data_IF_164632257043
#
_entry.id   IF_164632257043
#
_cell.length_a   1.000
_cell.length_b   1.000
_cell.length_c   1.000
_cell.angle_alpha   90.00
_cell.angle_beta   90.00
_cell.angle_gamma   90.00
#
_symmetry.space_group_name_H-M   'P 1'
#
loop_
_entity.id
_entity.type
_entity.pdbx_description
1 polymer ?
#
# COMPACT_ATOMS: atom_id res chain seq x y z
N UNK A 1 -3.11 7.86 13.24
CA UNK A 1 -3.34 7.28 11.69
C UNK A 1 -2.26 7.26 10.50
N UNK A 2 -2.44 6.65 9.39
CA UNK A 2 -1.02 7.03 8.51
C UNK A 2 -0.55 8.19 8.18
N UNK A 3 0.63 8.38 7.89
CA UNK A 3 1.75 9.85 7.25
C UNK A 3 2.71 8.85 6.91
N UNK A 4 3.37 9.95 6.04
CA UNK A 4 4.80 9.88 5.39
C UNK A 4 5.26 10.24 5.79
N UNK A 5 5.50 10.86 6.81
CA UNK A 5 6.54 11.60 7.59
C UNK A 5 6.18 11.09 8.94
N UNK A 6 6.97 11.30 10.15
CA UNK A 6 7.43 10.95 11.59
C UNK A 6 6.55 11.16 12.68
N UNK A 7 6.24 10.30 13.67
CA UNK A 7 5.74 10.23 15.10
C UNK A 7 5.80 10.85 16.25
N UNK A 8 4.92 11.19 16.97
CA UNK A 8 4.60 11.05 18.54
C UNK A 8 3.52 11.34 18.73
N UNK A 9 2.47 10.68 19.37
CA UNK A 9 2.25 10.65 21.11
C UNK A 9 0.30 11.66 20.94
N UNK A 10 -0.70 11.12 21.76
CA UNK A 10 -2.02 11.86 21.62
C UNK A 10 -2.22 11.80 23.65
N UNK A 11 -3.41 11.67 23.75
CA UNK A 11 -4.94 11.49 23.75
C UNK A 11 -6.18 11.94 24.24
N UNK A 12 -7.34 11.80 23.69
CA UNK A 12 -8.76 12.01 24.66
C UNK A 12 -9.82 12.08 24.28
N UNK A 13 -11.11 11.65 24.71
CA UNK A 13 -12.15 10.87 24.90
C UNK A 13 -13.40 11.66 24.14
N UNK A 14 -14.73 11.03 23.57
CA UNK A 14 -15.34 9.53 23.88
C UNK A 14 -16.62 10.16 23.92
N UNK A 15 -17.42 8.46 23.63
CA UNK A 15 -18.94 8.51 23.78
C UNK A 15 -20.10 8.98 22.50
N UNK A 16 -21.41 8.45 22.48
CA UNK A 16 -21.56 6.78 22.48
C UNK A 16 -22.84 6.81 21.95
N UNK A 17 -23.31 5.60 21.32
CA UNK A 17 -24.30 5.09 20.93
C UNK A 17 -25.77 5.77 19.74
N UNK A 18 -26.66 5.29 19.19
CA UNK A 18 -27.67 4.00 19.48
C UNK A 18 -27.75 2.86 18.08
N UNK A 19 -28.42 2.74 17.85
CA UNK A 19 -28.76 1.25 17.05
C UNK A 19 -29.99 0.60 16.33
N UNK A 20 -28.97 0.08 14.99
CA UNK A 20 -30.49 -0.41 14.35
C UNK A 20 -31.95 -0.36 13.53
N UNK A 21 -32.58 -1.16 12.53
CA UNK A 21 -32.23 -2.46 12.30
C UNK A 21 -31.87 -2.01 10.68
N UNK A 22 -31.65 -2.66 9.77
CA UNK A 22 -30.98 -4.64 9.08
C UNK A 22 -32.13 -5.62 8.37
N UNK A 23 -31.99 -5.77 7.51
CA UNK A 23 -32.52 -6.80 6.51
C UNK A 23 -31.61 -7.88 5.55
N UNK A 24 -32.00 -9.09 5.32
CA UNK A 24 -31.34 -9.39 4.36
C UNK A 24 -31.29 -9.31 2.61
N UNK A 25 -31.13 -9.71 1.82
CA UNK A 25 -29.80 -11.43 1.63
C UNK A 25 -29.09 -10.88 0.53
N UNK A 26 -28.33 -11.77 0.04
CA UNK A 26 -28.14 -13.37 -0.03
C UNK A 26 -26.88 -14.13 0.26
N UNK A 27 -26.46 -15.16 -0.15
CA UNK A 27 -25.09 -15.30 -0.40
C UNK A 27 -25.05 -16.14 -1.91
N UNK A 28 -23.46 -16.32 -2.74
CA UNK A 28 -23.50 -17.19 -3.35
C UNK A 28 -21.32 -17.75 -2.96
N UNK A 29 -21.51 -19.28 -2.72
CA UNK A 29 -19.62 -19.46 -2.51
C UNK A 29 -18.99 -19.46 -3.47
N UNK A 30 -17.90 -19.75 -3.30
CA UNK A 30 -16.89 -19.73 -4.58
C UNK A 30 -15.53 -19.45 -4.02
N UNK A 31 -14.51 -20.62 -3.47
CA UNK A 31 -13.45 -20.57 -2.44
C UNK A 31 -11.88 -21.22 -3.94
N UNK A 32 -11.68 -20.08 -4.42
CA UNK A 32 -10.62 -20.36 -4.80
C UNK A 32 -9.45 -20.13 -4.10
N UNK A 33 -8.59 -20.78 -4.35
CA UNK A 33 -7.06 -20.94 -3.76
C UNK A 33 -6.40 -19.67 -4.15
N UNK A 34 -5.71 -19.12 -3.68
CA UNK A 34 -5.22 -18.00 -4.00
C UNK A 34 -2.99 -18.56 -4.35
N UNK A 35 -2.45 -18.42 -5.66
CA UNK A 35 -1.23 -18.81 -5.79
C UNK A 35 -0.36 -17.65 -4.97
N UNK A 36 0.82 -18.24 -4.14
CA UNK A 36 1.14 -18.04 -2.64
C UNK A 36 2.84 -18.38 -2.62
N UNK A 37 3.33 -16.87 -2.79
CA UNK A 37 4.91 -17.39 -2.46
C UNK A 37 5.69 -17.35 -1.43
N UNK A 38 6.18 -18.13 -0.94
CA UNK A 38 7.36 -18.24 0.53
C UNK A 38 8.47 -17.48 -0.31
N UNK A 39 8.83 -16.85 0.97
CA UNK A 39 9.87 -16.04 1.35
C UNK A 39 11.47 -16.84 1.77
N UNK A 40 12.05 -17.50 1.32
CA UNK A 40 13.03 -17.85 2.04
C UNK A 40 13.98 -17.37 1.86
N UNK A 41 14.34 -16.88 3.52
CA UNK A 41 15.90 -16.00 3.84
C UNK A 41 17.09 -16.80 3.90
N UNK A 42 17.59 -17.43 2.69
CA UNK A 42 18.99 -17.88 2.74
C UNK A 42 20.41 -16.73 2.98
N UNK A 43 20.22 -16.69 4.57
CA UNK A 43 21.53 -16.02 5.01
C UNK A 43 22.52 -17.61 4.78
N UNK A 44 23.46 -17.45 4.34
CA UNK A 44 24.94 -18.29 4.20
C UNK A 44 25.52 -18.19 5.42
N UNK A 45 25.56 -19.01 6.48
CA UNK A 45 26.51 -19.01 7.64
C UNK A 45 27.70 -18.98 7.55
N UNK A 46 28.85 -18.26 7.39
CA UNK A 46 29.74 -18.48 7.92
C UNK A 46 30.59 -18.25 9.38
N UNK A 47 30.77 -19.42 9.80
CA UNK A 47 30.90 -19.18 11.18
C UNK A 47 32.65 -18.73 11.58
N UNK A 48 32.55 -17.90 12.71
CA UNK A 48 33.61 -18.04 13.92
C UNK A 48 33.29 -17.78 15.15
N UNK A 49 33.74 -18.07 15.79
CA UNK A 49 33.60 -18.17 17.20
C UNK A 49 34.32 -16.48 17.34
N UNK A 50 33.71 -15.86 18.74
CA UNK A 50 34.39 -13.98 19.21
C UNK A 50 33.58 -13.92 20.36
N UNK A 51 34.10 -13.22 21.16
CA UNK A 51 33.03 -12.28 22.38
C UNK A 51 32.89 -11.45 22.26
N UNK A 52 31.71 -10.68 22.94
CA UNK A 52 31.89 -9.20 23.54
C UNK A 52 31.34 -8.17 22.16
N UNK A 53 30.49 -7.23 22.27
CA UNK A 53 30.68 -5.90 21.93
C UNK A 53 30.54 -5.58 20.67
N UNK A 54 29.65 -5.73 20.01
CA UNK A 54 29.01 -5.26 18.88
C UNK A 54 27.74 -4.46 18.71
N UNK A 55 27.09 -4.21 20.48
CA UNK A 55 26.02 -3.20 20.56
C UNK A 55 25.87 -1.91 20.31
N UNK A 56 26.39 -1.61 19.19
CA UNK A 56 26.81 -0.14 18.59
C UNK A 56 27.11 0.30 17.29
N UNK A 57 26.80 -0.48 16.27
CA UNK A 57 27.09 0.04 15.17
C UNK A 57 25.89 -0.32 14.08
N UNK A 58 24.58 0.49 14.70
CA UNK A 58 23.12 0.27 13.97
C UNK A 58 22.98 1.67 14.55
N UNK A 59 23.42 2.68 13.93
CA UNK A 59 23.32 4.20 13.92
C UNK A 59 23.74 5.03 12.75
N UNK A 60 24.29 3.78 11.55
CA UNK A 60 24.61 5.02 10.43
C UNK A 60 23.73 4.17 9.60
N UNK A 61 22.87 5.04 9.19
CA UNK A 61 21.77 4.59 7.94
C UNK A 61 21.89 4.34 6.41
N UNK A 62 22.88 3.51 6.32
CA UNK A 62 23.26 2.10 5.54
C UNK A 62 21.99 1.37 5.03
N UNK A 63 21.08 1.29 4.36
CA UNK A 63 20.02 0.45 4.02
C UNK A 63 20.81 -0.10 2.83
N UNK A 64 20.89 -1.26 2.59
CA UNK A 64 21.34 -1.84 1.13
C UNK A 64 19.94 -2.12 0.56
N UNK A 65 19.83 -1.98 -0.78
CA UNK A 65 18.30 -1.74 -1.00
C UNK A 65 18.13 -3.60 -1.59
N UNK A 66 16.81 -3.65 -0.57
CA UNK A 66 16.13 -5.07 -0.88
C UNK A 66 15.51 -5.91 -1.99
N UNK A 67 16.30 -6.29 -2.80
CA UNK A 67 15.40 -6.36 -3.99
C UNK A 67 14.85 -8.26 -4.42
N UNK A 68 14.04 -8.26 -4.66
CA UNK A 68 12.96 -9.25 -4.99
C UNK A 68 12.42 -9.28 -6.37
N UNK A 69 12.67 -10.36 -6.20
CA UNK A 69 11.62 -10.86 -7.64
C UNK A 69 10.61 -11.34 -7.36
N UNK A 70 9.35 -11.59 -8.10
CA UNK A 70 8.19 -11.86 -7.46
C UNK A 70 6.93 -11.85 -8.60
N UNK A 71 6.31 -13.12 -8.94
CA UNK A 71 5.33 -13.33 -9.88
C UNK A 71 4.01 -12.16 -8.62
N UNK A 72 3.87 -11.28 -9.66
CA UNK A 72 2.80 -10.49 -9.40
C UNK A 72 1.18 -10.45 -10.24
N UNK A 73 0.19 -9.81 -9.72
CA UNK A 73 -0.94 -9.81 -11.14
C UNK A 73 -1.10 -8.58 -11.45
N UNK A 74 -1.59 -8.36 -12.76
CA UNK A 74 -1.27 -7.12 -13.52
C UNK A 74 -3.00 -6.08 -12.87
N UNK A 75 -2.84 -4.87 -12.59
CA UNK A 75 -4.20 -4.22 -11.93
C UNK A 75 -5.45 -4.04 -12.38
N UNK A 76 -5.35 -4.10 -13.72
CA UNK A 76 -6.24 -4.06 -14.42
C UNK A 76 -6.99 -5.31 -15.33
N UNK A 77 -6.25 -6.68 -15.35
CA UNK A 77 -6.14 -8.11 -16.01
C UNK A 77 -6.29 -8.89 -15.15
N UNK A 78 -6.10 -8.81 -14.04
CA UNK A 78 -5.40 -10.09 -13.11
C UNK A 78 -4.05 -10.76 -13.41
N UNK A 79 -3.65 -10.36 -14.59
CA UNK A 79 -3.20 -11.35 -15.34
C UNK A 79 -1.34 -11.64 -14.81
N UNK A 80 -0.72 -12.94 -14.36
CA UNK A 80 0.47 -13.02 -14.09
C UNK A 80 1.37 -12.11 -14.30
N UNK A 81 2.40 -11.58 -13.89
CA UNK A 81 3.33 -10.71 -14.45
C UNK A 81 4.55 -10.52 -13.51
N UNK A 82 5.95 -11.74 -13.76
CA UNK A 82 6.87 -11.36 -13.21
C UNK A 82 7.46 -9.68 -12.94
N UNK A 83 7.95 -9.13 -11.41
CA UNK A 83 8.40 -8.03 -11.79
C UNK A 83 9.57 -7.85 -11.19
N UNK A 84 10.53 -7.34 -10.80
CA UNK A 84 11.48 -7.01 -9.70
C UNK A 84 11.50 -5.29 -9.00
N UNK A 85 11.37 -5.60 -7.73
CA UNK A 85 11.33 -4.81 -6.57
C UNK A 85 12.36 -4.46 -5.92
N UNK A 86 13.11 -3.59 -6.04
CA UNK A 86 14.28 -2.75 -5.58
C UNK A 86 13.84 -2.13 -4.07
N UNK A 87 13.51 -2.45 -3.21
CA UNK A 87 13.17 -1.69 -1.43
C UNK A 87 14.02 -0.45 -1.03
N UNK A 88 13.82 0.46 -0.99
CA UNK A 88 14.79 1.42 -0.45
C UNK A 88 14.58 2.57 0.78
N UNK A 89 13.38 2.43 1.38
CA UNK A 89 12.90 2.95 2.34
C UNK A 89 12.19 3.04 2.88
N UNK A 90 11.11 2.53 4.20
CA UNK A 90 10.08 2.78 4.51
C UNK A 90 9.29 4.27 4.78
N UNK A 91 8.16 4.45 3.76
CA UNK A 91 8.33 6.18 3.91
C UNK A 91 7.08 5.59 4.77
N UNK A 92 5.94 5.16 4.96
CA UNK A 92 5.31 5.11 5.93
C UNK A 92 4.48 3.55 7.08
N UNK A 93 3.92 3.63 8.21
CA UNK A 93 3.73 2.86 9.12
C UNK A 93 2.09 3.43 10.00
N UNK A 94 1.39 1.95 9.68
CA UNK A 94 0.34 2.39 10.81
C UNK A 94 0.04 1.73 10.88
N UNK A 95 -1.53 1.55 11.56
CA UNK A 95 -2.17 0.39 12.22
C UNK A 95 -2.96 -0.77 11.10
N UNK A 96 -2.81 -0.48 9.78
CA UNK A 96 -3.72 -1.38 8.46
C UNK A 96 -1.82 -1.71 7.96
N UNK A 97 -0.68 -1.54 7.88
CA UNK A 97 0.23 -1.58 6.99
C UNK A 97 1.49 -1.06 7.33
N UNK A 98 2.51 -1.30 5.99
CA UNK A 98 4.01 -0.53 6.12
C UNK A 98 3.60 -0.39 4.67
N UNK A 99 4.45 0.83 4.19
CA UNK A 99 4.29 1.70 2.82
C UNK A 99 5.94 1.62 2.60
N UNK A 100 6.68 1.03 1.75
CA UNK A 100 8.05 1.20 1.41
C UNK A 100 8.04 1.95 0.25
N UNK A 101 8.98 2.67 -0.53
CA UNK A 101 9.39 2.53 -1.64
C UNK A 101 10.37 2.06 -2.33
N UNK A 102 9.85 1.79 -3.75
CA UNK A 102 11.17 0.80 -4.26
C UNK A 102 11.24 1.33 -6.32
N UNK A 103 12.18 0.57 -6.08
CA UNK A 103 12.08 1.12 -7.77
C UNK A 103 11.86 -0.24 -8.46
N UNK A 104 10.86 -0.31 -9.44
CA UNK A 104 9.96 -1.66 -10.44
C UNK A 104 10.84 -1.56 -11.60
N UNK A 105 11.21 -2.50 -11.76
CA UNK A 105 11.33 -3.57 -12.97
C UNK A 105 10.61 -4.61 -13.46
N UNK A 106 10.64 -4.15 -15.09
CA UNK A 106 9.71 -5.32 -15.57
C UNK A 106 10.78 -5.88 -16.36
N UNK A 107 11.01 -7.05 -16.43
CA UNK A 107 12.02 -8.10 -17.28
C UNK A 107 11.78 -7.57 -18.60
N UNK A 108 13.09 -7.68 -19.14
CA UNK A 108 12.82 -7.42 -20.82
C UNK A 108 12.31 -9.18 -21.53
N UNK A 109 10.88 -9.24 -22.27
CA UNK A 109 10.37 -10.17 -23.16
C UNK A 109 11.19 -9.75 -24.13
N UNK A 110 11.61 -10.46 -25.17
CA UNK A 110 11.78 -10.61 -26.62
C UNK A 110 10.46 -10.75 -27.07
N UNK A 111 10.07 -10.16 -28.32
CA UNK A 111 8.63 -10.48 -29.05
C UNK A 111 8.42 -12.21 -29.32
N UNK A 112 9.37 -12.96 -29.08
CA UNK A 112 9.44 -13.96 -29.11
C UNK A 112 8.81 -15.10 -27.61
N UNK A 113 8.50 -14.31 -26.79
CA UNK A 113 8.17 -14.63 -25.33
C UNK A 113 9.49 -15.01 -24.10
N UNK A 114 10.85 -15.42 -24.89
CA UNK A 114 11.70 -15.81 -24.21
C UNK A 114 12.46 -14.41 -23.40
N UNK A 115 12.16 -15.41 -21.99
CA UNK A 115 13.66 -14.74 -21.24
C UNK A 115 15.05 -14.59 -21.54
N UNK A 116 15.56 -13.03 -22.23
CA UNK A 116 16.94 -13.11 -22.45
C UNK A 116 17.79 -13.07 -21.14
N UNK A 117 18.67 -14.15 -21.24
CA UNK A 117 19.87 -14.48 -20.17
C UNK A 117 21.28 -14.22 -21.13
N UNK A 118 21.46 -13.17 -22.30
CA UNK A 118 22.56 -13.02 -23.22
C UNK A 118 22.93 -12.03 -22.63
N UNK A 119 23.57 -11.40 -21.67
CA UNK A 119 23.83 -9.96 -21.16
C UNK A 119 25.46 -10.06 -22.13
N UNK A 120 25.53 -9.25 -23.08
CA UNK A 120 26.42 -8.54 -23.92
C UNK A 120 25.98 -7.71 -24.57
N UNK A 121 26.61 -6.45 -24.77
CA UNK A 121 27.31 -5.47 -25.85
C UNK A 121 26.01 -4.49 -26.28
N UNK A 122 25.76 -3.41 -25.83
CA UNK A 122 25.55 -1.96 -25.60
C UNK A 122 24.78 -2.05 -27.46
N UNK A 123 23.36 -1.74 -26.91
CA UNK A 123 22.14 -0.26 -27.65
C UNK A 123 21.77 0.25 -26.68
N UNK A 124 21.31 1.17 -26.69
CA UNK A 124 20.38 1.92 -25.61
C UNK A 124 18.69 1.70 -25.73
N UNK A 125 18.47 0.57 -25.24
CA UNK A 125 16.62 0.16 -24.70
C UNK A 125 16.26 0.29 -23.50
N UNK A 126 15.67 1.04 -22.55
CA UNK A 126 15.54 1.43 -21.42
C UNK A 126 14.76 0.11 -20.47
N UNK A 127 15.29 -0.36 -19.74
CA UNK A 127 14.09 -1.08 -18.69
C UNK A 127 13.68 -0.19 -18.17
N UNK A 128 12.59 0.34 -18.13
CA UNK A 128 11.90 1.31 -17.71
C UNK A 128 11.64 1.14 -16.48
N UNK A 129 12.69 1.81 -15.61
CA UNK A 129 12.87 1.68 -14.28
C UNK A 129 11.87 2.35 -13.57
N UNK A 130 10.97 2.45 -12.55
CA UNK A 130 10.02 3.18 -12.41
C UNK A 130 9.92 3.59 -10.94
N UNK A 131 9.58 4.44 -9.88
CA UNK A 131 9.45 4.57 -8.61
C UNK A 131 8.31 4.21 -8.12
N UNK A 132 7.81 3.20 -7.40
CA UNK A 132 6.56 2.75 -6.48
C UNK A 132 6.34 2.64 -5.49
N UNK A 133 5.60 3.08 -4.83
CA UNK A 133 4.89 2.87 -3.05
C UNK A 133 4.16 1.17 -3.16
N UNK A 134 4.97 0.88 -2.39
CA UNK A 134 4.32 -0.56 -1.75
C UNK A 134 4.02 -0.58 -0.75
N UNK A 135 2.57 -0.87 -0.96
CA UNK A 135 1.62 -0.91 0.35
C UNK A 135 1.42 -1.99 0.61
N UNK A 136 2.40 -2.73 1.95
CA UNK A 136 2.05 -3.86 2.63
C UNK A 136 0.82 -3.51 3.94
N UNK A 137 -0.43 -4.98 3.39
CA UNK A 137 -1.27 -4.81 4.06
C UNK A 137 -1.68 -6.50 5.07
N UNK A 138 -2.08 -6.85 6.13
CA UNK A 138 -2.57 -7.61 6.46
C UNK A 138 -3.72 -8.58 5.96
N UNK A 139 -3.34 -9.77 5.42
CA UNK A 139 -4.75 -10.56 4.18
C UNK A 139 -5.73 -11.17 5.29
N UNK A 140 -6.75 -10.97 5.36
CA UNK A 140 -7.78 -12.21 6.52
C UNK A 140 -8.11 -13.12 5.21
N UNK A 141 -7.57 -14.92 5.41
CA UNK A 141 -7.81 -15.11 4.05
C UNK A 141 -9.16 -15.69 4.09
N UNK A 142 -10.30 -15.17 4.76
CA UNK A 142 -11.22 -15.39 4.86
C UNK A 142 -12.56 -14.50 3.82
N UNK A 143 -11.66 -13.30 3.41
CA UNK A 143 -12.43 -11.77 2.75
C UNK A 143 -11.80 -11.47 1.70
N UNK A 144 -12.29 -10.64 0.44
CA UNK A 144 -11.76 -10.54 -0.16
C UNK A 144 -11.51 -8.95 0.14
N UNK A 145 -10.40 -8.25 -0.50
CA UNK A 145 -9.93 -7.04 0.59
C UNK A 145 -10.37 -6.10 -0.73
N UNK A 146 -11.32 -5.46 0.17
CA UNK A 146 -12.34 -4.13 -0.55
C UNK A 146 -11.13 -2.89 -1.37
N UNK A 147 -9.89 -2.59 -0.37
CA UNK A 147 -9.54 -1.63 -1.10
C UNK A 147 -8.70 -2.35 -2.05
N UNK A 148 -8.14 -3.49 -2.80
CA UNK A 148 -7.86 -4.07 -3.77
C UNK A 148 -8.85 -3.51 -5.06
N UNK A 149 -10.64 -4.22 -4.74
CA UNK A 149 -11.64 -3.81 -5.69
C UNK A 149 -11.99 -2.44 -6.02
N UNK A 150 -11.86 -2.05 -5.03
CA UNK A 150 -11.96 -0.69 -5.11
C UNK A 150 -10.34 0.09 -6.43
N UNK A 151 -9.26 -0.20 -6.10
CA UNK A 151 -8.27 0.55 -6.85
C UNK A 151 -8.03 -0.15 -8.14
N UNK A 152 -8.42 -1.41 -7.90
CA UNK A 152 -9.26 -2.02 -9.51
C UNK A 152 -10.16 -0.79 -10.35
N UNK A 153 -11.17 -0.79 -9.45
CA UNK A 153 -12.07 -0.07 -10.09
C UNK A 153 -11.70 1.55 -11.04
N UNK A 154 -11.03 2.32 -10.09
CA UNK A 154 -10.54 3.37 -9.95
C UNK A 154 -9.70 3.36 -10.68
N UNK A 155 -8.66 2.79 -11.41
CA UNK A 155 -7.15 3.41 -11.78
C UNK A 155 -7.60 3.69 -13.22
N UNK A 156 -8.49 4.29 -13.92
CA UNK A 156 -8.25 5.12 -15.44
C UNK A 156 -8.93 6.40 -15.07
N UNK A 157 -8.22 7.26 -14.02
CA UNK A 157 -8.13 8.53 -13.52
C UNK A 157 -6.74 9.26 -13.40
N UNK A 158 -6.60 10.18 -14.17
CA UNK A 158 -5.56 10.90 -13.90
C UNK A 158 -5.28 11.62 -12.13
N UNK A 159 -6.12 11.85 -11.51
CA UNK A 159 -6.04 12.31 -10.41
C UNK A 159 -6.20 11.15 -9.22
N UNK A 160 -6.50 10.06 -9.72
CA UNK A 160 -6.61 8.74 -8.40
C UNK A 160 -5.24 8.18 -8.70
N UNK A 161 -4.28 7.76 -7.31
CA UNK A 161 -3.12 7.47 -8.01
C UNK A 161 -3.06 5.62 -8.31
N UNK A 162 -1.82 5.74 -9.52
CA UNK A 162 -2.06 4.87 -10.32
C UNK A 162 -1.58 3.20 -9.41
N UNK A 163 -2.22 1.90 -9.94
CA UNK A 163 -2.30 1.24 -9.55
C UNK A 163 -1.82 0.34 -10.49
N UNK A 164 -0.57 -0.22 -9.71
CA UNK A 164 0.03 -0.93 -11.10
C UNK A 164 0.10 -2.49 -11.16
N UNK A 165 0.31 -3.25 -10.01
CA UNK A 165 0.18 -4.73 -9.36
C UNK A 165 -0.35 -4.83 -8.37
N UNK A 166 -0.54 -6.51 -8.00
CA UNK A 166 -0.91 -7.17 -6.72
C UNK A 166 -0.11 -8.05 -6.41
N UNK A 167 0.50 -8.70 -5.06
CA UNK A 167 1.17 -10.13 -4.95
C UNK A 167 0.70 -10.33 -3.20
N UNK A 168 0.31 -11.99 -3.21
CA UNK A 168 0.79 -12.28 -2.10
C UNK A 168 1.89 -12.55 -1.54
N UNK A 169 2.41 -12.69 -0.04
CA UNK A 169 3.39 -12.97 0.52
C UNK A 169 3.02 -13.97 1.93
N UNK A 170 3.32 -15.13 2.23
CA UNK A 170 3.49 -15.55 3.98
C UNK A 170 4.52 -15.40 4.46
N UNK A 171 4.31 -15.12 5.99
CA UNK A 171 5.34 -14.87 7.26
C UNK A 171 4.92 -16.12 7.75
N UNK A 172 6.02 -16.75 8.38
CA UNK A 172 5.56 -17.96 9.78
C UNK A 172 5.86 -17.14 11.13
N UNK A 173 4.62 -17.09 11.62
CA UNK A 173 3.99 -16.27 13.31
C UNK A 173 5.60 -16.85 13.99
N UNK A 174 6.51 -17.47 14.36
CA UNK A 174 7.57 -17.24 14.76
C UNK A 174 7.48 -16.80 16.61
N UNK A 175 6.46 -16.09 16.70
CA UNK A 175 6.52 -15.42 18.09
C UNK A 175 4.75 -15.61 18.60
N UNK A 176 4.00 -16.71 18.05
CA UNK A 176 2.77 -17.07 19.32
C UNK A 176 3.05 -17.45 20.67
N UNK A 177 4.20 -17.54 21.23
CA UNK A 177 4.50 -17.90 22.20
C UNK A 177 3.42 -16.62 23.43
N UNK A 178 3.03 -17.15 24.26
CA UNK A 178 2.29 -16.03 25.24
C UNK A 178 1.45 -15.18 24.99
N UNK A 179 0.32 -15.54 24.45
CA UNK A 179 -1.49 -15.07 24.77
C UNK A 179 -1.68 -16.63 24.91
N UNK A 180 -2.86 -16.73 26.45
CA UNK A 180 -3.10 -17.45 27.28
C UNK A 180 -4.21 -18.31 26.72
N UNK A 181 -4.29 -19.56 27.19
CA UNK A 181 -5.42 -20.64 26.67
C UNK A 181 -6.82 -19.82 27.05
N UNK A 182 -7.76 -19.77 26.27
CA UNK A 182 -9.07 -18.79 27.04
C UNK A 182 -9.93 -18.46 25.70
N UNK A 183 -10.31 -19.03 24.76
CA UNK A 183 -11.39 -18.15 23.62
C UNK A 183 -11.58 -19.64 22.43
N UNK A 184 -13.08 -19.28 22.45
CA UNK A 184 -13.41 -20.81 21.50
C UNK A 184 -13.33 -20.68 19.97
N UNK A 185 -12.92 -21.73 19.36
CA UNK A 185 -13.41 -22.12 18.11
C UNK A 185 -13.45 -21.36 17.10
N UNK A 186 -12.36 -21.70 16.21
CA UNK A 186 -12.42 -21.61 14.60
C UNK A 186 -11.00 -21.39 14.28
N UNK A 187 -11.02 -22.28 13.04
CA UNK A 187 -10.35 -23.19 11.94
C UNK A 187 -9.30 -21.79 11.61
N UNK A 188 -8.91 -21.42 11.82
CA UNK A 188 -6.80 -20.46 11.89
C UNK A 188 -6.21 -21.98 11.07
N UNK A 189 -6.39 -22.11 9.37
CA UNK A 189 -5.03 -22.79 8.81
C UNK A 189 -4.01 -22.43 8.78
N UNK A 190 -3.21 -23.24 9.70
CA UNK A 190 -1.28 -22.53 9.71
C UNK A 190 -1.07 -21.63 10.87
N UNK A 191 0.16 -21.65 11.12
CA UNK A 191 0.67 -20.69 11.87
C UNK A 191 1.08 -19.53 10.99
N UNK A 192 0.72 -19.07 9.84
CA UNK A 192 1.12 -18.53 9.03
C UNK A 192 -0.26 -17.26 8.45
N UNK A 193 0.80 -15.84 8.39
CA UNK A 193 0.50 -14.72 8.16
C UNK A 193 0.37 -14.93 6.79
N UNK A 194 -0.89 -14.00 6.25
CA UNK A 194 -0.92 -14.28 4.69
C UNK A 194 -0.98 -12.51 4.38
N UNK A 195 -0.12 -11.81 3.67
CA UNK A 195 -0.01 -10.62 2.92
C UNK A 195 -0.50 -9.47 1.86
N UNK A 196 -1.37 -8.83 1.69
CA UNK A 196 -1.27 -7.85 0.21
C UNK A 196 -0.15 -7.52 0.37
N UNK A 197 0.46 -6.90 -0.73
CA UNK A 197 0.77 -5.68 -1.32
C UNK A 197 0.20 -5.45 -2.56
N UNK A 198 0.22 -3.77 -2.75
CA UNK A 198 -0.02 -3.07 -3.87
C UNK A 198 0.82 -1.81 -3.96
N UNK A 199 1.31 -2.51 -5.28
CA UNK A 199 2.20 -1.63 -6.22
C UNK A 199 1.87 -0.66 -6.78
N UNK A 200 2.01 0.47 -6.13
CA UNK A 200 1.60 2.04 -6.27
C UNK A 200 2.12 3.19 -7.19
N UNK A 201 1.87 4.11 -7.99
CA UNK A 201 2.78 5.06 -8.23
C UNK A 201 3.05 6.16 -6.74
N UNK A 202 4.37 6.06 -6.95
CA UNK A 202 4.55 7.07 -5.84
C UNK A 202 4.93 8.25 -6.29
N UNK A 203 4.86 9.62 -5.37
CA UNK A 203 5.26 11.10 -5.40
C UNK A 203 6.03 11.41 -4.54
N UNK A 204 6.47 12.45 -4.43
CA UNK A 204 7.42 13.27 -4.19
C UNK A 204 7.83 13.52 -2.38
N UNK A 205 5.98 13.87 -2.14
CA UNK A 205 5.78 14.39 -0.97
C UNK A 205 3.75 14.26 -1.18
N UNK A 206 2.63 14.43 0.04
CA UNK A 206 1.63 14.64 0.27
C UNK A 206 1.39 15.90 0.64
N UNK A 207 0.48 16.68 0.19
CA UNK A 207 -0.21 17.93 0.51
C UNK A 207 0.22 18.26 1.89
N UNK A 208 -0.09 17.21 2.78
CA UNK A 208 0.36 17.73 4.07
C UNK A 208 1.51 18.00 4.66
N UNK A 209 2.87 17.15 4.05
CA UNK A 209 3.89 17.71 3.74
C UNK A 209 4.67 18.74 2.92
N UNK A 210 3.83 19.29 1.76
CA UNK A 210 3.95 20.31 1.18
C UNK A 210 3.39 21.66 2.16
N UNK A 211 2.28 21.74 2.89
CA UNK A 211 1.44 22.34 4.11
C UNK A 211 2.84 23.03 4.95
N UNK A 212 3.55 22.13 5.31
CA UNK A 212 4.28 22.07 6.52
C UNK A 212 5.65 22.36 5.66
N UNK A 213 5.58 22.18 4.51
CA UNK A 213 7.15 23.08 3.89
C UNK A 213 7.00 24.09 3.91
N UNK A 214 5.61 24.77 3.29
CA UNK A 214 5.70 26.09 3.22
C UNK A 214 5.30 27.03 4.65
N UNK A 215 5.00 26.43 5.74
CA UNK A 215 4.35 26.54 7.10
C UNK A 215 6.13 27.11 8.03
N UNK A 216 7.32 25.63 7.53
CA UNK A 216 8.02 25.97 8.31
C UNK A 216 9.44 26.92 7.44
N UNK A 217 8.93 27.53 6.18
CA UNK A 217 9.63 28.54 5.47
C UNK A 217 8.67 29.60 5.74
N UNK A 218 7.87 30.23 6.80
CA UNK A 218 6.98 30.88 6.66
C UNK A 218 6.06 31.60 5.41
N UNK A 219 6.00 31.03 4.25
CA UNK A 219 5.64 31.70 3.19
C UNK A 219 4.29 31.07 2.95
N UNK A 220 3.40 31.83 2.57
CA UNK A 220 2.19 31.50 1.85
C UNK A 220 2.10 30.57 0.41
N UNK A 221 1.56 29.12 0.38
CA UNK A 221 1.22 28.55 -0.81
C UNK A 221 0.56 29.40 -1.90
N UNK A 222 1.40 29.48 -2.94
CA UNK A 222 0.98 30.35 -4.30
C UNK A 222 -0.61 30.21 -4.65
N UNK A 223 -1.38 30.85 -4.51
CA UNK A 223 -3.22 30.74 -4.68
C UNK A 223 -3.58 29.99 -6.07
N UNK A 224 -2.31 30.29 -7.03
CA UNK A 224 -2.16 29.17 -7.96
C UNK A 224 -2.36 27.71 -7.84
N UNK A 225 -1.37 27.64 -6.99
CA UNK A 225 -1.61 25.98 -6.54
C UNK A 225 -2.97 25.60 -6.04
N UNK A 226 -3.05 25.99 -5.03
CA UNK A 226 -3.86 26.17 -4.67
C UNK A 226 -5.66 25.84 -4.82
N UNK A 227 -5.53 26.54 -6.12
CA UNK A 227 -6.91 26.10 -7.59
C UNK A 227 -6.55 25.01 -7.99
N UNK A 228 -5.48 25.42 -8.63
CA UNK A 228 -5.34 23.68 -9.16
C UNK A 228 -5.23 22.58 -8.75
N UNK A 229 -4.68 22.33 -7.36
CA UNK A 229 -5.07 21.03 -6.81
C UNK A 229 -6.39 21.07 -6.40
N UNK A 230 -6.97 21.55 -5.86
CA UNK A 230 -8.49 21.75 -5.36
C UNK A 230 -9.24 21.46 -6.67
N UNK A 231 -8.71 21.61 -7.71
CA UNK A 231 -9.62 21.31 -8.77
C UNK A 231 -9.64 19.94 -9.69
N UNK A 232 -8.02 19.47 -8.74
CA UNK A 232 -7.69 17.99 -9.37
C UNK A 232 -8.47 17.11 -7.89
N UNK A 233 -8.49 17.33 -6.64
CA UNK A 233 -9.32 16.78 -5.99
C UNK A 233 -10.50 16.37 -6.05
N UNK A 234 -11.07 17.71 -6.76
CA UNK A 234 -12.72 17.86 -7.24
C UNK A 234 -13.34 16.94 -7.98
N UNK A 235 -12.10 17.03 -8.83
CA UNK A 235 -12.05 16.02 -10.38
C UNK A 235 -12.14 14.22 -9.80
N UNK A 236 -10.85 14.45 -9.18
CA UNK A 236 -10.90 12.66 -8.82
C UNK A 236 -12.64 12.45 -7.75
N UNK A 237 -12.75 13.43 -7.10
CA UNK A 237 -13.95 13.26 -6.10
C UNK A 237 -15.70 12.54 -7.37
N UNK A 238 -15.70 13.69 -8.11
CA UNK A 238 -16.70 13.79 -9.03
C UNK A 238 -16.50 11.93 -9.72
N UNK A 239 -15.50 11.87 -10.50
CA UNK A 239 -14.91 10.47 -10.65
C UNK A 239 -15.69 9.44 -9.85
N UNK A 240 -14.89 9.50 -8.97
CA UNK A 240 -14.93 8.03 -7.39
C UNK A 240 -16.96 8.33 -7.46
N UNK A 241 -17.28 9.28 -7.06
CA UNK A 241 -18.68 9.69 -7.36
C UNK A 241 -19.95 8.92 -8.15
N UNK A 242 -19.23 8.88 -9.12
CA UNK A 242 -19.86 8.29 -10.98
C UNK A 242 -19.94 6.94 -10.94
N UNK A 243 -18.67 6.34 -10.14
CA UNK A 243 -18.78 4.81 -9.45
C UNK A 243 -19.33 4.38 -8.64
N UNK A 244 -20.10 5.19 -8.17
CA UNK A 244 -20.40 5.24 -6.55
C UNK A 244 -19.46 5.04 -5.05
N UNK A 245 -18.44 4.99 -5.70
CA UNK A 245 -17.11 5.07 -4.17
C UNK A 245 -17.10 6.65 -3.88
N UNK A 246 -17.51 6.12 -2.43
CA UNK A 246 -16.88 7.61 -1.45
C UNK A 246 -15.72 6.91 -0.64
N UNK A 247 -14.81 7.85 -0.82
CA UNK A 247 -13.70 7.76 -0.11
C UNK A 247 -13.44 7.69 1.45
N UNK A 248 -14.44 8.44 1.67
CA UNK A 248 -14.68 8.16 3.37
C UNK A 248 -13.56 8.93 4.34
N UNK A 249 -12.23 9.03 3.70
CA UNK A 249 -11.11 9.72 4.19
C UNK A 249 -10.39 10.75 3.36
N UNK A 250 -11.15 11.49 3.22
CA UNK A 250 -10.17 12.96 2.86
C UNK A 250 -9.57 13.69 3.70
N UNK A 251 -8.53 13.76 3.70
CA UNK A 251 -7.65 14.84 3.95
C UNK A 251 -6.02 14.93 3.17
N UNK A 252 -5.01 16.18 3.84
CA UNK A 252 -4.10 16.63 3.66
C UNK A 252 -3.01 15.08 3.22
N UNK A 253 -3.20 14.13 4.51
CA UNK A 253 -2.07 13.12 4.02
C UNK A 253 -2.28 11.84 2.69
N UNK A 254 -3.20 12.13 2.45
CA UNK A 254 -4.31 11.42 1.72
C UNK A 254 -4.53 11.67 -0.19
N UNK A 255 -3.79 12.89 -0.14
CA UNK A 255 -3.43 13.22 -1.57
C UNK A 255 -2.08 13.29 -2.14
N UNK A 256 -1.77 13.10 -2.66
CA UNK A 256 -0.35 13.03 -3.23
C UNK A 256 -0.25 14.02 -4.14
N UNK A 257 1.00 14.87 -3.98
CA UNK A 257 1.27 16.10 -5.10
C UNK A 257 2.43 16.22 -5.65
N UNK A 258 2.94 16.63 -6.74
CA UNK A 258 3.97 17.28 -7.29
C UNK A 258 3.80 18.28 -7.58
N UNK A 259 4.59 19.50 -7.02
CA UNK A 259 4.86 20.93 -6.80
C UNK A 259 5.58 21.23 -8.44
N UNK A 260 6.26 20.24 -8.81
CA UNK A 260 7.03 20.57 -9.98
C UNK A 260 6.16 20.23 -11.46
N UNK A 261 5.25 19.23 -11.50
CA UNK A 261 4.13 19.29 -12.32
C UNK A 261 2.81 19.57 -12.12
N UNK A 262 2.74 20.24 -11.14
CA UNK A 262 1.50 20.64 -10.47
C UNK A 262 0.35 19.82 -10.49
N UNK A 263 0.71 18.18 -9.98
CA UNK A 263 -0.42 17.10 -10.67
C UNK A 263 -0.73 16.88 -8.94
N UNK A 264 -1.76 16.60 -9.01
CA UNK A 264 -2.55 16.29 -7.39
C UNK A 264 -2.92 14.74 -7.33
N UNK A 265 -3.15 13.80 -6.49
CA UNK A 265 -3.93 12.41 -7.15
C UNK A 265 -4.16 11.93 -5.47
N UNK A 266 -5.59 11.16 -5.78
CA UNK A 266 -5.83 11.01 -4.47
C UNK A 266 -5.67 9.44 -4.18
N UNK A 267 -5.36 9.08 -2.47
CA UNK A 267 -4.66 7.63 -1.95
C UNK A 267 -5.49 7.19 -1.47
N UNK A 268 -5.02 6.12 -0.75
CA UNK A 268 -5.23 5.79 0.55
C UNK A 268 -6.90 5.03 0.77
N UNK A 269 -7.09 3.96 -0.30
CA UNK A 269 -8.35 3.87 -0.53
C UNK A 269 -9.12 2.55 0.61
N UNK A 270 -8.30 2.20 1.64
CA UNK A 270 -8.39 1.19 2.41
C UNK A 270 -10.03 2.00 3.57
N UNK A 271 -10.17 3.23 3.81
CA UNK A 271 -11.75 3.79 4.23
C UNK A 271 -12.67 3.53 3.07
N UNK A 272 -12.22 3.95 1.66
CA UNK A 272 -13.29 3.75 0.84
C UNK A 272 -14.69 2.82 0.76
N UNK A 273 -15.42 3.03 0.48
CA UNK A 273 -17.08 2.11 0.20
C UNK A 273 -17.60 2.19 -0.91
N UNK A 274 -18.09 1.18 -1.78
CA UNK A 274 -19.29 1.38 -2.54
C UNK A 274 -20.96 2.00 -1.57
N UNK A 275 -21.46 2.58 -2.48
CA UNK A 275 -22.39 3.45 -1.46
C UNK A 275 -23.87 3.06 -2.33
N UNK A 276 -24.31 2.28 -1.62
CA UNK A 276 -25.60 1.70 -2.18
C UNK A 276 -26.41 2.34 -1.13
N UNK A 277 -27.60 2.86 -2.48
CA UNK A 277 -28.79 3.08 -1.44
C UNK A 277 -29.79 2.05 -0.85
N UNK A 278 -30.72 3.00 0.31
CA UNK A 278 -31.12 2.02 1.36
C UNK A 278 -29.97 1.01 2.17
N UNK A 279 -29.09 1.39 1.77
CA UNK A 279 -28.11 0.07 2.89
C UNK A 279 -27.61 1.36 4.21
N UNK A 280 -27.49 0.63 5.58
CA UNK A 280 -26.85 1.23 6.51
C UNK A 280 -25.70 1.69 6.41
N UNK A 281 -24.59 2.44 6.47
CA UNK A 281 -23.46 2.70 6.54
C UNK A 281 -22.50 2.84 7.97
N UNK A 282 -21.76 2.36 8.30
CA UNK A 282 -20.66 2.17 9.19
C UNK A 282 -20.15 3.25 9.39
N UNK A 283 -20.97 4.62 10.27
CA UNK A 283 -19.84 5.51 10.48
C UNK A 283 -18.34 5.74 10.38
N UNK A 284 -17.98 6.43 9.71
CA UNK A 284 -16.17 6.54 10.27
C UNK A 284 -15.86 6.16 11.61
N UNK A 285 -15.64 5.60 12.26
CA UNK A 285 -14.69 5.59 13.62
C UNK A 285 -13.54 5.98 13.38
N UNK A 286 -13.14 7.39 13.35
CA UNK A 286 -12.18 8.07 13.27
C UNK A 286 -10.70 7.56 14.57
N UNK A 287 -9.94 6.59 14.26
CA UNK A 287 -8.90 5.98 14.68
C UNK A 287 -7.74 7.43 14.57
N UNK A 288 -7.75 8.25 15.84
CA UNK A 288 -6.98 9.19 15.77
C UNK A 288 -5.86 8.88 16.16
#
# INVERSE_FOLDING_TARGET
>A
MMSLASKHVAPAHGSTHTLLPASNSNAVTGAGAFPTVQINNQLSNVGRRGNSSIMSLFNSGICFPRRMSVQACGAQDDLPVPIELSFTVTIGQGTFGQIERATLTLPKTNADGTVDQSATNKLENESSSIQVAVKRVLQDPRYKNRELNIMQRLNNHPNVVKFYYYYYSTATSSSRSHRSAGGRGGSSSSGVDVFLHLVLECFPESLCELIYRYLQRNVKIPVHIVKVFTYQMLKALAYMHSHRICHRDIKSSNLLVDESTLILKVCDFGSAKEMVPGTANVSYISSR
#
